data_IF_584648197976
#
_entry.id   IF_584648197976
#
_cell.length_a   1.000
_cell.length_b   1.000
_cell.length_c   1.000
_cell.angle_alpha   90.00
_cell.angle_beta   90.00
_cell.angle_gamma   90.00
#
_symmetry.space_group_name_H-M   'P 1'
#
loop_
_entity.id
_entity.type
_entity.pdbx_description
1 polymer ?
#
# COMPACT_ATOMS: atom_id res chain seq x y z
N UNK A 1 47.80 -15.24 -14.85
CA UNK A 1 47.25 -14.53 -13.64
C UNK A 1 45.76 -14.30 -14.67
N UNK A 2 45.53 -15.50 -15.13
CA UNK A 2 43.68 -15.56 -15.83
C UNK A 2 43.20 -15.58 -14.48
N UNK A 3 41.50 -14.78 -14.62
CA UNK A 3 40.56 -14.08 -15.48
C UNK A 3 39.45 -14.06 -14.18
N UNK A 4 38.52 -13.08 -14.35
CA UNK A 4 37.31 -13.18 -15.54
C UNK A 4 36.58 -11.50 -15.49
N UNK A 5 36.96 -11.21 -16.70
CA UNK A 5 35.36 -10.75 -17.28
C UNK A 5 34.45 -10.91 -17.46
N UNK A 6 32.76 -10.63 -16.39
CA UNK A 6 32.02 -11.39 -16.96
C UNK A 6 31.04 -10.37 -17.33
N UNK A 7 31.54 -9.60 -18.32
CA UNK A 7 30.59 -8.89 -19.76
C UNK A 7 29.74 -9.88 -19.94
N UNK A 8 28.60 -10.69 -19.79
CA UNK A 8 27.53 -11.33 -20.40
C UNK A 8 26.51 -11.37 -19.55
N UNK A 9 25.30 -10.98 -20.35
CA UNK A 9 24.67 -10.58 -21.54
C UNK A 9 23.53 -9.94 -21.12
N UNK A 10 22.98 -9.34 -22.46
CA UNK A 10 21.19 -8.62 -22.10
C UNK A 10 21.56 -7.10 -21.59
N UNK A 11 22.52 -6.28 -22.47
CA UNK A 11 22.17 -5.08 -22.61
C UNK A 11 21.02 -5.32 -23.56
N UNK A 12 19.82 -4.30 -23.24
CA UNK A 12 18.91 -4.07 -23.76
C UNK A 12 17.44 -3.01 -22.41
N UNK A 13 16.91 -2.02 -22.64
CA UNK A 13 16.04 -1.13 -21.60
C UNK A 13 15.38 -3.05 -21.22
N UNK A 14 15.51 -3.05 -20.18
CA UNK A 14 14.33 -4.04 -19.88
C UNK A 14 13.25 -3.45 -19.25
N UNK A 15 12.30 -2.90 -19.99
CA UNK A 15 11.08 -2.33 -19.93
C UNK A 15 10.34 -3.75 -19.65
N UNK A 16 10.52 -4.67 -18.14
CA UNK A 16 10.04 -5.63 -17.53
C UNK A 16 9.62 -5.48 -16.44
N UNK A 17 8.87 -6.30 -15.68
CA UNK A 17 8.41 -6.04 -14.61
C UNK A 17 8.87 -6.45 -13.20
N UNK A 18 9.59 -6.74 -13.44
CA UNK A 18 10.82 -6.51 -12.07
C UNK A 18 11.37 -4.78 -11.52
N UNK A 19 10.75 -3.72 -12.60
CA UNK A 19 11.58 -2.11 -11.70
C UNK A 19 9.38 -2.39 -11.20
N UNK A 20 8.54 -3.34 -10.98
CA UNK A 20 7.33 -2.98 -10.32
C UNK A 20 7.63 -3.50 -8.72
N UNK A 21 8.91 -5.27 -9.07
CA UNK A 21 9.00 -5.59 -7.70
C UNK A 21 9.81 -4.72 -6.62
N UNK A 22 10.51 -3.67 -7.41
CA UNK A 22 11.25 -2.90 -7.01
C UNK A 22 11.11 -1.20 -5.84
N UNK A 23 9.57 -1.39 -6.47
CA UNK A 23 8.89 0.09 -5.72
C UNK A 23 8.07 -0.37 -4.53
N UNK A 24 8.23 0.21 -3.45
CA UNK A 24 7.39 -0.38 -1.95
C UNK A 24 6.16 0.14 -2.77
N UNK A 25 5.51 -1.08 -2.17
CA UNK A 25 3.51 -1.36 -2.35
C UNK A 25 3.32 -0.05 -1.30
N UNK A 26 3.94 0.39 -0.48
CA UNK A 26 3.84 1.01 0.57
C UNK A 26 3.59 2.89 -0.13
N UNK A 27 3.36 3.33 -1.32
CA UNK A 27 3.74 4.44 -1.74
C UNK A 27 3.64 5.79 -0.46
N UNK A 28 2.11 5.68 0.28
CA UNK A 28 2.51 6.54 1.50
C UNK A 28 2.51 6.55 2.82
N UNK A 29 1.72 5.39 2.92
CA UNK A 29 1.39 4.55 4.40
C UNK A 29 2.70 5.00 5.42
N UNK A 30 4.08 4.63 4.60
CA UNK A 30 5.39 4.76 5.08
C UNK A 30 5.24 5.58 6.17
N UNK A 31 5.06 7.16 6.16
CA UNK A 31 5.03 7.81 6.17
C UNK A 31 4.15 8.41 7.52
N UNK A 32 3.39 7.41 7.81
CA UNK A 32 2.73 7.49 9.32
C UNK A 32 2.82 5.80 10.24
N UNK A 33 3.61 4.86 9.52
CA UNK A 33 3.78 3.95 10.32
C UNK A 33 5.35 3.58 10.28
N UNK A 34 6.25 3.95 10.03
CA UNK A 34 7.57 3.55 9.42
C UNK A 34 8.44 4.92 10.22
N UNK A 35 9.39 4.01 11.57
CA UNK A 35 10.26 4.87 12.20
C UNK A 35 10.20 5.42 13.77
N UNK A 36 11.19 5.50 14.38
CA UNK A 36 10.83 5.64 15.84
C UNK A 36 10.19 7.30 15.99
N UNK A 37 9.73 8.24 15.51
CA UNK A 37 9.28 9.44 15.45
C UNK A 37 7.60 9.25 14.94
N UNK A 38 7.34 8.66 14.52
CA UNK A 38 5.71 7.94 13.81
C UNK A 38 5.19 7.40 14.85
N UNK A 39 5.82 7.27 16.66
CA UNK A 39 5.22 6.55 17.58
C UNK A 39 3.85 7.61 17.92
N UNK A 40 3.66 8.14 17.75
CA UNK A 40 1.85 8.63 18.16
C UNK A 40 1.32 8.46 16.76
N UNK A 41 1.49 8.34 15.68
CA UNK A 41 0.73 7.86 14.86
C UNK A 41 0.33 6.56 14.47
N UNK A 42 1.02 5.74 15.01
CA UNK A 42 1.14 4.51 15.27
C UNK A 42 -0.05 4.03 16.67
N UNK A 43 -0.10 4.91 17.67
CA UNK A 43 -0.68 4.39 18.54
C UNK A 43 -2.15 5.09 18.44
N UNK A 44 -2.17 5.80 17.40
CA UNK A 44 -3.61 6.22 16.99
C UNK A 44 -3.79 4.96 15.73
N UNK A 45 -3.18 4.61 15.04
CA UNK A 45 -3.93 3.34 14.48
C UNK A 45 -4.03 2.05 14.96
N UNK A 46 -3.07 1.89 16.12
CA UNK A 46 -3.34 1.02 16.93
C UNK A 46 -4.78 0.98 17.65
N UNK A 47 -5.06 2.48 18.60
CA UNK A 47 -6.49 2.58 19.20
C UNK A 47 -7.83 2.33 17.91
N UNK A 48 -7.45 2.66 16.94
CA UNK A 48 -8.73 1.78 15.75
C UNK A 48 -8.70 0.09 15.10
N UNK A 49 -7.96 -0.52 15.95
CA UNK A 49 -7.60 -1.57 15.57
C UNK A 49 -6.41 -2.32 14.96
N UNK A 50 -5.78 -1.75 14.39
CA UNK A 50 -4.04 -2.15 13.86
C UNK A 50 -3.42 -2.76 14.54
N UNK A 51 -2.63 -3.95 13.84
CA UNK A 51 -1.74 -4.98 14.66
C UNK A 51 -0.45 -4.30 13.99
N UNK A 52 1.21 -5.50 14.72
CA UNK A 52 1.97 -5.14 13.93
C UNK A 52 2.15 -5.26 12.67
N UNK A 53 1.65 -6.39 12.50
CA UNK A 53 1.51 -6.81 11.04
C UNK A 53 0.81 -6.08 10.10
N UNK A 54 -0.02 -5.45 10.25
CA UNK A 54 -0.62 -4.57 9.66
C UNK A 54 0.03 -3.29 9.25
N UNK A 55 0.93 -2.96 9.88
CA UNK A 55 2.07 -1.79 9.32
C UNK A 55 2.85 -2.85 8.51
N UNK A 56 3.03 -3.72 7.67
CA UNK A 56 3.71 -3.72 6.96
C UNK A 56 2.79 -4.01 5.24
N UNK A 57 1.88 -3.98 5.37
CA UNK A 57 0.65 -4.00 4.43
C UNK A 57 0.64 -2.18 3.98
N UNK A 58 -0.34 -2.09 2.51
CA UNK A 58 -0.24 -0.99 1.97
C UNK A 58 -2.02 -0.45 3.00
N UNK A 59 -1.88 0.65 3.44
CA UNK A 59 -3.17 1.32 3.74
C UNK A 59 -4.06 1.47 2.80
N UNK A 60 -5.38 1.03 2.61
CA UNK A 60 -6.13 1.41 1.64
C UNK A 60 -7.43 1.96 2.03
N UNK A 61 -7.73 3.63 1.78
CA UNK A 61 -8.84 4.31 2.00
C UNK A 61 -9.78 3.76 0.73
N UNK A 62 -11.06 3.06 1.93
CA UNK A 62 -12.42 3.03 1.44
C UNK A 62 -13.13 4.18 1.29
N UNK A 63 -13.80 5.15 0.44
CA UNK A 63 -14.35 6.20 0.74
C UNK A 63 -15.96 6.05 0.04
N UNK A 64 -16.73 6.33 1.12
CA UNK A 64 -18.06 6.41 0.46
C UNK A 64 -18.58 7.03 0.60
N UNK A 65 -19.87 7.76 -0.98
CA UNK A 65 -20.37 9.00 -1.18
C UNK A 65 -21.71 8.53 -0.57
N UNK A 66 -21.80 8.00 0.47
CA UNK A 66 -23.30 7.36 0.85
C UNK A 66 -23.89 8.80 1.78
N UNK A 67 -25.44 9.03 1.30
CA UNK A 67 -26.25 9.87 1.95
C UNK A 67 -27.76 9.61 1.45
N UNK A 68 -27.93 10.26 2.33
CA UNK A 68 -29.94 10.50 2.49
C UNK A 68 -30.30 11.22 1.74
N UNK A 69 -29.80 12.01 0.93
CA UNK A 69 -30.21 13.26 0.14
C UNK A 69 -30.48 13.07 -1.09
N UNK A 70 -29.59 11.95 -2.08
CA UNK A 70 -30.64 11.16 -3.17
C UNK A 70 -30.18 10.13 -3.19
N UNK A 71 -31.35 9.57 -3.76
CA UNK A 71 -31.53 7.77 -3.85
C UNK A 71 -30.34 7.13 -4.36
N UNK A 72 -29.22 7.56 -5.37
CA UNK A 72 -28.44 7.17 -6.31
C UNK A 72 -27.06 6.83 -5.13
N UNK A 73 -27.11 7.48 -3.91
CA UNK A 73 -26.03 7.28 -3.22
C UNK A 73 -26.17 6.57 -1.67
N UNK A 74 -27.41 6.17 -1.63
CA UNK A 74 -28.29 5.32 -0.86
C UNK A 74 -27.54 3.80 -0.26
N UNK A 75 -27.25 3.29 -1.41
CA UNK A 75 -26.37 1.55 -1.16
C UNK A 75 -24.93 1.93 -1.43
N UNK A 76 -24.47 3.29 -1.57
CA UNK A 76 -23.15 3.94 -0.97
C UNK A 76 -22.16 2.63 -0.31
N UNK A 77 -23.14 2.64 1.13
CA UNK A 77 -21.90 1.73 2.64
C UNK A 77 -22.48 0.99 2.00
N UNK A 78 -22.64 0.36 1.80
CA UNK A 78 -23.03 -1.26 1.78
C UNK A 78 -21.86 -1.72 0.78
N UNK A 79 -22.11 -0.85 -0.75
CA UNK A 79 -20.57 -1.34 -1.06
C UNK A 79 -19.43 -1.03 -0.61
N UNK A 80 -19.61 -0.40 0.02
CA UNK A 80 -17.73 0.19 0.87
C UNK A 80 -17.27 -0.95 1.96
N UNK A 81 -18.30 -1.42 2.23
CA UNK A 81 -18.27 -3.02 3.51
C UNK A 81 -18.09 -3.72 2.59
N UNK A 82 -18.43 -4.00 1.30
CA UNK A 82 -18.10 -5.39 0.66
C UNK A 82 -16.28 -5.18 -0.19
N UNK A 83 -16.24 -4.21 -0.42
CA UNK A 83 -14.70 -3.40 -0.82
C UNK A 83 -13.91 -3.09 0.08
N UNK A 84 -14.24 -3.43 1.60
CA UNK A 84 -13.31 -3.48 2.65
C UNK A 84 -13.30 -5.43 2.96
N UNK A 85 -13.76 -5.96 2.32
CA UNK A 85 -13.51 -7.92 2.63
C UNK A 85 -12.72 -8.31 1.80
N UNK A 86 -12.69 -7.49 -0.04
CA UNK A 86 -11.48 -7.71 -0.97
C UNK A 86 -10.02 -7.58 -0.59
#
# INVERSE_FOLDING_TARGET
METLLSVDGTDGPRFGVDYLLRMSIKIHSQDVSEGPSRAGARAMLRAVGLTDDDFAKPQVGVVSAGNEVTPCNLTGPKLSEFAKQG
#
